data_IF_887845513096
#
_entry.id   IF_887845513096
#
_cell.length_a   1.000
_cell.length_b   1.000
_cell.length_c   1.000
_cell.angle_alpha   90.00
_cell.angle_beta   90.00
_cell.angle_gamma   90.00
#
_symmetry.space_group_name_H-M   'P 1'
#
loop_
_entity.id
_entity.type
_entity.pdbx_description
1 polymer ?
#
# COMPACT_ATOMS: atom_id res chain seq x y z
N UNK A 1 -71.18 -35.63 -20.40
CA UNK A 1 -72.07 -35.46 -21.65
C UNK A 1 -72.14 -34.37 -22.17
N UNK A 2 -71.40 -33.71 -23.29
CA UNK A 2 -71.70 -33.30 -24.01
C UNK A 2 -71.29 -31.83 -23.58
N UNK A 3 -70.15 -31.33 -24.78
CA UNK A 3 -70.12 -29.45 -24.71
C UNK A 3 -71.69 -28.85 -26.31
N UNK A 4 -71.56 -28.37 -26.98
CA UNK A 4 -70.44 -27.41 -27.73
C UNK A 4 -70.47 -25.83 -27.93
N UNK A 5 -69.60 -25.11 -28.05
CA UNK A 5 -69.29 -24.52 -29.52
C UNK A 5 -70.76 -23.21 -29.76
N UNK A 6 -70.32 -22.01 -30.43
CA UNK A 6 -69.21 -21.71 -30.96
C UNK A 6 -69.70 -20.43 -31.67
N UNK A 7 -68.62 -19.29 -32.20
CA UNK A 7 -68.49 -18.61 -33.40
C UNK A 7 -69.00 -16.87 -32.89
N UNK A 8 -68.52 -15.98 -33.25
CA UNK A 8 -67.24 -15.21 -34.33
C UNK A 8 -66.55 -14.10 -34.38
N UNK A 9 -65.60 -13.61 -34.62
CA UNK A 9 -65.55 -12.41 -35.35
C UNK A 9 -63.59 -12.03 -35.07
N UNK A 10 -63.23 -11.65 -36.23
CA UNK A 10 -61.66 -11.99 -36.61
C UNK A 10 -60.81 -10.83 -36.21
N UNK A 11 -59.99 -9.86 -36.42
CA UNK A 11 -58.90 -9.35 -36.09
C UNK A 11 -58.55 -7.87 -36.61
N UNK A 12 -57.71 -6.94 -35.36
CA UNK A 12 -57.09 -5.60 -36.50
C UNK A 12 -55.84 -5.52 -35.27
N UNK A 13 -54.48 -5.59 -35.84
CA UNK A 13 -53.44 -4.41 -35.40
C UNK A 13 -53.34 -3.88 -34.79
N UNK A 14 -52.48 -4.55 -33.76
CA UNK A 14 -51.55 -3.36 -33.14
C UNK A 14 -50.72 -2.66 -33.50
N UNK A 15 -50.66 -1.25 -33.78
CA UNK A 15 -49.52 -0.31 -34.12
C UNK A 15 -49.05 0.51 -33.13
N UNK A 16 -47.91 0.57 -32.42
CA UNK A 16 -46.85 1.92 -32.39
C UNK A 16 -46.78 2.30 -31.26
N UNK A 17 -46.28 2.82 -30.67
CA UNK A 17 -45.73 3.75 -29.97
C UNK A 17 -44.29 3.89 -29.28
N UNK A 18 -43.53 4.54 -29.78
CA UNK A 18 -41.91 4.87 -29.58
C UNK A 18 -42.26 5.58 -28.40
N UNK A 19 -40.86 5.24 -27.58
CA UNK A 19 -39.84 6.33 -26.86
C UNK A 19 -38.61 6.55 -27.48
N UNK A 20 -38.52 7.78 -27.16
CA UNK A 20 -37.34 8.67 -27.98
C UNK A 20 -35.74 8.83 -26.94
N UNK A 21 -34.86 8.69 -27.29
CA UNK A 21 -33.44 8.22 -26.29
C UNK A 21 -33.11 9.15 -25.75
N UNK A 22 -32.58 9.47 -24.18
CA UNK A 22 -31.50 9.74 -23.63
C UNK A 22 -30.75 9.15 -22.69
N UNK A 23 -29.59 8.97 -22.63
CA UNK A 23 -28.46 8.48 -21.42
C UNK A 23 -27.82 6.85 -21.16
N UNK A 24 -27.14 6.57 -22.65
CA UNK A 24 -26.81 4.96 -22.29
C UNK A 24 -25.37 5.45 -21.00
N UNK A 25 -25.18 4.38 -19.62
CA UNK A 25 -23.91 4.20 -19.38
C UNK A 25 -23.75 2.94 -19.69
N UNK A 26 -22.86 2.24 -20.55
CA UNK A 26 -23.14 0.85 -20.27
C UNK A 26 -21.99 -0.27 -19.82
N UNK A 27 -22.66 -1.02 -18.90
CA UNK A 27 -21.67 -2.23 -18.39
C UNK A 27 -20.54 -2.43 -19.51
N UNK A 28 -19.14 -2.82 -18.92
CA UNK A 28 -17.94 -3.21 -19.26
C UNK A 28 -18.30 -4.39 -19.26
N UNK A 29 -18.41 -5.59 -20.44
CA UNK A 29 -17.60 -6.73 -20.42
C UNK A 29 -15.78 -6.89 -20.53
N UNK A 30 -15.46 -8.14 -19.99
CA UNK A 30 -14.12 -8.25 -20.01
C UNK A 30 -14.19 -9.08 -21.96
N UNK A 31 -12.84 -8.32 -22.58
CA UNK A 31 -13.15 -7.94 -23.86
C UNK A 31 -11.79 -9.37 -23.64
N UNK A 32 -11.66 -10.27 -24.70
CA UNK A 32 -10.80 -11.14 -25.47
C UNK A 32 -9.73 -10.36 -26.03
N UNK A 33 -8.48 -10.53 -25.79
CA UNK A 33 -6.99 -9.59 -25.83
C UNK A 33 -6.97 -10.38 -27.33
N UNK A 34 -7.85 -9.88 -28.30
CA UNK A 34 -7.01 -9.65 -29.82
C UNK A 34 -5.87 -8.99 -30.06
N UNK A 35 -4.61 -9.41 -29.26
CA UNK A 35 -3.90 -8.73 -29.87
C UNK A 35 -3.24 -9.05 -31.05
N UNK A 36 -3.25 -8.67 -31.94
CA UNK A 36 -2.18 -8.77 -33.27
C UNK A 36 -0.74 -8.97 -32.56
N UNK A 37 0.11 -9.90 -33.08
CA UNK A 37 1.43 -10.02 -32.68
C UNK A 37 2.15 -8.56 -32.72
N UNK A 38 2.49 -8.00 -31.81
CA UNK A 38 3.28 -6.80 -32.33
C UNK A 38 4.46 -6.87 -33.18
N UNK A 39 4.40 -6.30 -34.60
CA UNK A 39 5.38 -6.65 -35.48
C UNK A 39 6.32 -6.11 -34.84
N UNK A 40 7.59 -7.09 -34.72
CA UNK A 40 8.77 -7.45 -34.17
C UNK A 40 9.48 -6.09 -35.24
N UNK A 41 9.56 -4.77 -35.35
CA UNK A 41 9.79 -3.64 -35.94
C UNK A 41 11.70 -4.25 -35.78
N UNK A 42 12.15 -5.25 -36.91
CA UNK A 42 13.45 -5.68 -36.65
C UNK A 42 14.59 -3.80 -36.87
N UNK A 43 15.10 -3.68 -35.60
CA UNK A 43 15.95 -2.67 -35.83
C UNK A 43 17.20 -2.39 -37.02
N UNK A 44 16.27 -2.07 -38.13
CA UNK A 44 16.93 -2.03 -39.28
C UNK A 44 18.10 -0.04 -38.45
N UNK A 45 19.36 -0.98 -39.01
CA UNK A 45 20.32 0.42 -39.06
C UNK A 45 19.78 1.85 -39.97
N UNK A 46 19.70 3.02 -39.13
CA UNK A 46 19.73 4.14 -39.71
C UNK A 46 20.14 4.39 -40.68
N UNK A 47 19.52 5.17 -41.98
CA UNK A 47 19.80 5.34 -43.27
C UNK A 47 21.24 5.84 -43.65
N UNK A 48 21.42 7.36 -42.60
CA UNK A 48 22.58 7.76 -42.72
C UNK A 48 23.71 6.64 -42.72
N UNK A 49 23.65 5.45 -41.66
CA UNK A 49 24.23 4.75 -40.82
C UNK A 49 24.71 3.63 -41.91
N UNK A 50 24.11 3.24 -42.51
CA UNK A 50 23.80 2.50 -43.88
C UNK A 50 25.06 3.20 -44.88
N UNK A 51 24.51 4.23 -45.08
CA UNK A 51 25.95 5.06 -45.99
C UNK A 51 26.91 5.40 -45.97
N UNK A 52 27.19 5.73 -44.19
CA UNK A 52 28.41 5.72 -43.45
C UNK A 52 29.02 4.39 -43.76
N UNK A 53 28.29 3.04 -43.51
CA UNK A 53 29.01 1.59 -43.53
C UNK A 53 29.58 1.19 -45.37
N UNK A 54 28.92 1.98 -46.29
CA UNK A 54 29.02 1.93 -47.27
C UNK A 54 29.86 2.54 -48.10
N UNK A 55 30.19 4.20 -47.30
CA UNK A 55 31.62 4.82 -48.09
C UNK A 55 32.49 4.22 -47.33
N UNK A 56 32.74 3.79 -46.24
CA UNK A 56 33.92 3.06 -45.49
C UNK A 56 34.28 1.58 -46.74
N UNK A 57 33.00 1.17 -47.01
CA UNK A 57 33.26 -0.12 -47.90
C UNK A 57 34.36 0.59 -49.30
N UNK A 58 33.48 1.44 -49.80
CA UNK A 58 33.89 2.06 -50.93
C UNK A 58 35.14 2.24 -51.20
N UNK A 59 35.50 3.51 -49.92
CA UNK A 59 37.01 3.56 -49.56
C UNK A 59 38.31 2.21 -49.77
N UNK A 60 37.20 1.29 -48.60
CA UNK A 60 38.05 0.58 -48.60
C UNK A 60 39.20 -0.30 -49.81
N UNK A 61 37.80 -0.67 -50.71
CA UNK A 61 37.76 -1.28 -52.06
C UNK A 61 38.49 -0.48 -53.37
N UNK A 62 38.62 1.01 -53.46
CA UNK A 62 39.17 2.49 -54.02
C UNK A 62 40.56 2.45 -53.51
N UNK A 63 41.13 1.97 -52.33
CA UNK A 63 42.30 1.48 -51.38
C UNK A 63 42.84 0.43 -52.00
N UNK A 64 42.44 -0.95 -51.83
CA UNK A 64 42.64 -2.24 -52.32
C UNK A 64 43.11 -2.00 -53.99
N UNK A 65 42.12 -1.27 -54.66
CA UNK A 65 42.51 -1.62 -56.44
C UNK A 65 43.46 -0.37 -56.65
N UNK A 66 43.64 0.74 -55.70
CA UNK A 66 44.75 1.88 -55.77
C UNK A 66 46.37 0.94 -55.41
N UNK A 67 46.20 0.64 -54.58
CA UNK A 67 47.35 -0.13 -54.23
C UNK A 67 47.74 -1.52 -55.37
N UNK A 68 46.71 -2.18 -56.09
CA UNK A 68 46.67 -3.37 -56.86
C UNK A 68 47.08 -2.51 -57.93
N UNK A 69 46.53 -1.42 -58.72
CA UNK A 69 47.25 -0.60 -59.94
C UNK A 69 48.22 -0.13 -59.79
N UNK A 70 48.37 0.61 -58.37
CA UNK A 70 49.87 1.97 -58.64
C UNK A 70 51.22 0.78 -57.79
N UNK A 71 51.01 0.54 -56.87
CA UNK A 71 52.61 -0.57 -56.59
C UNK A 71 53.19 -1.18 -56.85
N UNK A 72 52.29 -1.86 -58.26
CA UNK A 72 53.42 -2.92 -59.38
C UNK A 72 54.52 -2.23 -59.70
N UNK A 73 54.63 -0.71 -60.42
CA UNK A 73 55.17 0.55 -60.62
C UNK A 73 56.69 0.45 -59.39
N UNK A 74 56.51 0.47 -58.03
CA UNK A 74 56.96 0.64 -57.58
C UNK A 74 57.66 0.08 -56.95
N UNK A 75 58.00 -1.19 -57.18
CA UNK A 75 58.52 -2.58 -56.69
C UNK A 75 58.96 -3.67 -57.67
N UNK A 76 58.97 -3.46 -58.90
CA UNK A 76 59.63 -3.51 -60.15
C UNK A 76 60.96 -2.68 -60.55
N UNK A 77 62.04 -2.80 -60.03
CA UNK A 77 62.96 -2.04 -60.26
C UNK A 77 63.20 -2.46 -61.81
N UNK A 78 63.41 -1.01 -62.81
CA UNK A 78 63.78 -1.44 -64.73
C UNK A 78 65.08 -2.32 -64.83
N UNK A 79 65.57 -2.85 -64.22
CA UNK A 79 66.55 -3.15 -64.55
C UNK A 79 66.46 -4.81 -64.80
N UNK A 80 65.31 -5.60 -65.07
CA UNK A 80 65.62 -7.26 -65.63
C UNK A 80 65.64 -7.22 -66.98
N UNK A 81 67.23 -7.50 -67.56
CA UNK A 81 66.93 -7.47 -69.03
C UNK A 81 66.75 -9.55 -69.23
N UNK A 82 66.26 -9.11 -70.15
CA UNK A 82 66.08 -11.12 -70.56
C UNK A 82 67.41 -11.76 -70.60
N UNK A 83 67.49 -12.49 -69.81
CA UNK A 83 68.84 -13.85 -70.26
C UNK A 83 67.91 -14.72 -70.40
N UNK A 84 68.24 -15.85 -71.78
CA UNK A 84 68.32 -16.46 -72.65
C UNK A 84 67.59 -17.63 -71.81
N UNK A 85 67.53 -17.88 -70.52
CA UNK A 85 67.77 -19.23 -69.90
C UNK A 85 66.03 -19.54 -68.90
N UNK A 86 65.29 -18.66 -68.70
CA UNK A 86 64.42 -19.10 -67.91
C UNK A 86 62.86 -18.19 -68.19
N UNK A 87 62.18 -18.25 -69.47
CA UNK A 87 61.01 -17.96 -70.23
C UNK A 87 59.92 -17.73 -68.94
N UNK A 88 60.42 -17.91 -67.83
CA UNK A 88 58.94 -18.43 -66.66
C UNK A 88 59.51 -17.34 -65.51
N UNK A 89 61.02 -17.28 -65.40
CA UNK A 89 61.76 -16.07 -64.50
C UNK A 89 61.12 -14.65 -64.31
N UNK A 90 60.40 -14.20 -65.00
CA UNK A 90 59.35 -12.84 -65.27
C UNK A 90 58.25 -13.40 -64.12
N UNK A 91 57.59 -14.31 -64.65
CA UNK A 91 56.41 -14.48 -63.88
C UNK A 91 56.46 -15.05 -63.05
N UNK A 92 57.79 -15.54 -62.38
CA UNK A 92 57.91 -15.87 -60.90
C UNK A 92 58.21 -15.43 -60.11
N UNK A 93 58.79 -13.75 -60.26
CA UNK A 93 59.26 -12.82 -59.83
C UNK A 93 58.14 -11.45 -59.44
N UNK A 94 57.20 -11.68 -60.53
CA UNK A 94 56.19 -11.27 -60.47
C UNK A 94 54.76 -11.52 -59.75
N UNK A 95 54.43 -12.96 -59.35
CA UNK A 95 54.16 -13.31 -58.46
C UNK A 95 54.75 -13.69 -56.76
N UNK A 96 56.12 -13.45 -56.81
CA UNK A 96 56.81 -13.56 -55.64
C UNK A 96 56.85 -11.84 -55.18
N UNK A 97 56.84 -11.23 -55.78
CA UNK A 97 56.63 -9.27 -55.81
C UNK A 97 55.44 -9.14 -55.36
N UNK A 98 54.03 -9.44 -55.91
CA UNK A 98 52.13 -9.52 -55.14
C UNK A 98 52.63 -9.98 -54.02
N UNK A 99 53.40 -10.90 -53.46
CA UNK A 99 52.70 -11.70 -52.17
C UNK A 99 52.67 -10.68 -50.87
N UNK A 100 53.36 -9.41 -50.87
CA UNK A 100 53.56 -8.45 -50.00
C UNK A 100 52.13 -7.38 -49.71
N UNK A 101 51.65 -7.47 -51.13
CA UNK A 101 50.42 -6.87 -51.54
C UNK A 101 48.95 -7.35 -50.84
N UNK A 102 49.20 -9.04 -50.59
CA UNK A 102 48.02 -9.85 -49.78
C UNK A 102 48.13 -9.21 -48.19
N UNK A 103 49.34 -9.35 -47.88
CA UNK A 103 48.99 -8.64 -46.28
C UNK A 103 48.74 -7.17 -46.35
N UNK A 104 49.32 -6.58 -47.10
CA UNK A 104 48.11 -5.07 -47.04
C UNK A 104 47.02 -4.90 -47.15
N UNK A 105 46.76 -5.49 -48.57
CA UNK A 105 45.08 -5.52 -48.61
C UNK A 105 44.16 -6.29 -47.62
N UNK A 106 44.84 -7.59 -46.37
CA UNK A 106 44.22 -8.14 -45.86
C UNK A 106 44.33 -7.00 -44.01
N UNK A 107 45.17 -6.22 -44.26
CA UNK A 107 45.41 -5.53 -42.60
C UNK A 107 44.21 -4.47 -43.19
N UNK A 108 43.96 -3.77 -45.07
CA UNK A 108 43.19 -2.73 -44.97
C UNK A 108 41.58 -3.36 -44.54
N UNK A 109 41.20 -4.74 -45.09
CA UNK A 109 40.33 -5.18 -44.81
C UNK A 109 39.41 -5.22 -43.28
N UNK A 110 41.37 -5.67 -42.26
CA UNK A 110 40.68 -5.80 -40.91
C UNK A 110 40.27 -4.85 -40.31
N UNK A 111 40.79 -3.66 -40.72
CA UNK A 111 40.45 -1.77 -40.37
C UNK A 111 39.32 -1.59 -40.65
N UNK A 112 38.38 -1.72 -42.02
CA UNK A 112 37.97 -1.38 -42.49
C UNK A 112 36.09 -2.31 -41.45
N UNK A 113 36.64 -3.35 -41.23
CA UNK A 113 35.95 -4.93 -40.50
C UNK A 113 35.70 -4.00 -38.76
N UNK A 114 37.10 -3.37 -38.15
CA UNK A 114 37.07 -3.24 -37.05
C UNK A 114 35.82 -1.91 -36.87
N UNK A 115 36.25 -0.60 -38.10
CA UNK A 115 35.56 0.29 -38.14
C UNK A 115 34.09 0.07 -37.99
N UNK A 116 33.70 -0.46 -39.20
CA UNK A 116 32.41 -1.24 -38.86
C UNK A 116 31.97 -1.64 -37.71
N UNK A 117 32.49 -2.22 -36.63
CA UNK A 117 32.12 -2.74 -35.55
C UNK A 117 32.24 -2.07 -34.71
N UNK A 118 32.83 -0.71 -34.36
CA UNK A 118 33.03 0.28 -33.48
C UNK A 118 31.73 1.19 -33.66
N UNK A 119 31.40 1.34 -34.97
CA UNK A 119 29.84 2.23 -35.86
C UNK A 119 28.52 1.47 -35.37
N UNK A 120 28.60 0.17 -35.54
CA UNK A 120 27.31 -0.77 -34.91
C UNK A 120 27.53 -0.66 -33.31
N UNK A 121 28.85 -0.76 -32.80
CA UNK A 121 28.06 -1.05 -31.56
C UNK A 121 28.09 0.28 -30.41
N UNK A 122 28.49 1.38 -31.08
CA UNK A 122 28.14 2.71 -30.56
C UNK A 122 26.39 3.17 -30.91
N UNK A 123 26.20 2.58 -32.18
CA UNK A 123 24.80 2.86 -32.12
C UNK A 123 23.80 1.90 -31.57
N UNK A 124 23.80 0.53 -31.13
CA UNK A 124 23.74 -0.27 -30.50
C UNK A 124 23.48 -0.42 -28.81
N UNK A 125 24.50 0.23 -28.42
CA UNK A 125 24.51 1.07 -27.19
C UNK A 125 23.47 1.96 -26.92
N UNK A 126 23.75 3.13 -27.26
CA UNK A 126 22.43 3.92 -27.44
C UNK A 126 21.24 3.72 -27.39
N UNK A 127 20.69 2.89 -28.23
CA UNK A 127 19.31 2.27 -28.56
C UNK A 127 19.70 1.51 -27.07
N UNK A 128 20.46 0.77 -26.39
CA UNK A 128 20.52 -0.31 -25.38
C UNK A 128 20.33 0.79 -24.19
N UNK A 129 20.70 2.14 -24.21
CA UNK A 129 20.68 3.32 -23.50
C UNK A 129 19.13 3.41 -23.37
N UNK A 130 18.51 3.96 -24.40
CA UNK A 130 17.26 4.30 -24.06
C UNK A 130 16.06 3.57 -23.62
N UNK A 131 16.53 2.15 -24.06
CA UNK A 131 15.49 0.82 -23.34
C UNK A 131 16.03 0.69 -22.19
N UNK A 132 16.77 0.69 -21.26
CA UNK A 132 17.40 0.73 -19.91
C UNK A 132 16.63 2.15 -19.10
N UNK A 133 16.82 2.65 -19.85
CA UNK A 133 15.98 3.99 -19.26
C UNK A 133 14.54 3.66 -19.20
N UNK A 134 13.82 3.56 -19.87
CA UNK A 134 12.42 3.38 -19.84
C UNK A 134 12.17 1.92 -19.26
N UNK A 135 13.14 0.63 -19.55
CA UNK A 135 12.66 -0.22 -18.35
C UNK A 135 12.86 -0.03 -16.66
N UNK A 136 13.77 1.06 -16.59
CA UNK A 136 14.16 1.87 -15.18
C UNK A 136 12.99 2.33 -14.63
N UNK A 137 12.23 3.66 -15.32
CA UNK A 137 11.33 4.08 -14.88
C UNK A 137 9.93 3.40 -14.98
N UNK A 138 10.08 1.91 -15.39
CA UNK A 138 9.05 1.21 -15.57
C UNK A 138 9.15 0.21 -14.48
N UNK A 139 10.37 -0.04 -13.84
CA UNK A 139 10.21 -0.77 -12.37
C UNK A 139 10.15 0.07 -11.10
N UNK A 140 10.61 1.12 -11.67
CA UNK A 140 10.56 1.78 -10.67
C UNK A 140 9.06 2.47 -10.09
N UNK A 141 7.88 2.47 -11.13
CA UNK A 141 6.56 2.24 -11.52
C UNK A 141 6.09 1.46 -10.74
N UNK A 142 7.02 -0.14 -10.80
CA UNK A 142 6.48 -1.47 -10.47
C UNK A 142 6.44 -1.98 -9.28
N UNK A 143 7.63 -1.66 -8.61
CA UNK A 143 8.14 -1.68 -7.19
C UNK A 143 8.12 -0.75 -6.49
N UNK A 144 6.74 0.26 -6.53
CA UNK A 144 6.05 1.78 -6.26
C UNK A 144 4.95 0.93 -5.56
N UNK A 145 4.24 0.21 -7.04
CA UNK A 145 2.90 -0.54 -7.04
C UNK A 145 3.01 -1.27 -5.83
N UNK A 146 4.20 -2.49 -6.12
CA UNK A 146 3.78 -3.45 -4.92
C UNK A 146 4.32 -3.17 -3.76
N UNK A 147 5.26 -2.12 -3.57
CA UNK A 147 4.90 -1.63 -1.91
C UNK A 147 3.95 -0.81 -1.14
N UNK A 148 3.30 -0.40 -2.20
CA UNK A 148 1.69 0.33 -2.15
C UNK A 148 0.74 -1.08 -2.25
N UNK A 149 0.87 -1.88 -2.55
CA UNK A 149 -0.27 -3.18 -2.55
C UNK A 149 0.32 -4.25 -1.68
N UNK A 150 1.69 -4.60 -1.18
CA UNK A 150 1.79 -5.15 -0.17
C UNK A 150 1.68 -4.45 1.36
N UNK A 151 1.68 -2.91 1.68
CA UNK A 151 0.80 -2.39 2.54
C UNK A 151 -0.60 -2.52 2.81
N UNK A 152 -1.79 -2.26 1.70
CA UNK A 152 -2.78 -2.98 1.79
C UNK A 152 -2.87 -4.10 1.94
N UNK A 153 -2.65 -4.96 1.74
CA UNK A 153 -2.41 -6.69 2.18
C UNK A 153 -2.06 -6.36 3.24
N UNK A 154 -0.93 -5.90 3.99
CA UNK A 154 -0.72 -6.02 5.32
C UNK A 154 -1.66 -5.65 6.37
N UNK A 155 -2.74 -3.98 5.80
CA UNK A 155 -3.78 -3.38 6.25
C UNK A 155 -4.87 -4.43 6.28
N UNK A 156 -5.35 -5.20 5.13
CA UNK A 156 -6.51 -5.72 5.35
C UNK A 156 -6.13 -7.45 6.36
N UNK A 157 -4.74 -7.88 6.26
CA UNK A 157 -4.55 -8.52 7.29
C UNK A 157 -5.28 -8.12 8.93
N UNK A 158 -4.64 -6.95 8.86
CA UNK A 158 -4.55 -6.50 10.13
C UNK A 158 -6.20 -6.22 10.77
N UNK A 159 -6.83 -5.73 9.66
CA UNK A 159 -8.64 -5.56 9.68
C UNK A 159 -9.21 -6.63 10.11
N UNK A 160 -8.98 -7.69 9.29
CA UNK A 160 -9.36 -8.94 9.49
C UNK A 160 -8.72 -9.67 10.89
N UNK A 161 -7.92 -9.83 10.73
CA UNK A 161 -7.26 -10.05 12.82
C UNK A 161 -7.78 -9.66 13.01
N UNK A 162 -8.25 -8.29 13.75
CA UNK A 162 -9.38 -7.74 14.46
C UNK A 162 -10.23 -8.07 15.06
N UNK A 163 -11.18 -8.85 13.83
CA UNK A 163 -12.22 -9.66 14.10
C UNK A 163 -12.39 -11.08 15.07
N UNK A 164 -11.08 -11.58 14.85
CA UNK A 164 -10.32 -13.10 15.93
C UNK A 164 -10.89 -12.77 16.79
N UNK A 165 -11.83 -14.09 17.26
CA UNK A 165 -12.17 -14.28 18.72
C UNK A 165 -10.81 -14.74 19.80
N UNK A 166 -9.69 -14.76 19.38
CA UNK A 166 -8.44 -14.66 20.12
C UNK A 166 -8.35 -13.53 20.48
N UNK A 167 -8.25 -13.01 22.07
CA UNK A 167 -7.72 -11.23 22.15
C UNK A 167 -6.13 -11.29 21.78
N UNK A 168 -5.52 -12.14 22.39
CA UNK A 168 -3.67 -11.72 21.36
C UNK A 168 -3.56 -12.02 20.02
N UNK A 169 -4.65 -12.10 19.38
CA UNK A 169 -4.43 -12.03 17.74
C UNK A 169 -4.98 -10.45 17.39
N UNK A 170 -6.18 -10.10 18.05
CA UNK A 170 -6.76 -8.49 18.13
C UNK A 170 -5.65 -7.61 18.66
N UNK A 171 -4.59 -8.04 20.15
CA UNK A 171 -3.73 -7.23 19.96
C UNK A 171 -2.66 -7.45 19.41
N UNK A 172 -1.91 -8.21 18.90
CA UNK A 172 -1.44 -8.00 17.16
C UNK A 172 -1.78 -7.38 16.07
N UNK A 173 -2.95 -7.41 15.89
CA UNK A 173 -3.59 -6.42 14.84
C UNK A 173 -3.41 -5.22 15.08
N UNK A 174 -4.22 -4.99 16.26
CA UNK A 174 -4.17 -3.37 16.68
C UNK A 174 -2.58 -2.82 16.49
N UNK A 175 -1.45 -3.32 16.80
CA UNK A 175 0.32 -3.11 16.83
C UNK A 175 0.07 -3.38 15.06
N UNK A 176 0.11 -3.66 14.83
CA UNK A 176 0.34 -3.78 13.13
C UNK A 176 -0.23 -2.52 12.40
N UNK A 177 -1.47 -2.43 12.96
CA UNK A 177 -2.74 -0.61 12.38
C UNK A 177 -1.83 0.21 12.77
N UNK A 178 -1.03 -0.05 13.94
CA UNK A 178 -0.57 1.62 14.46
C UNK A 178 0.88 1.48 13.76
N UNK A 179 1.55 0.08 13.59
CA UNK A 179 2.69 0.69 12.85
C UNK A 179 2.48 0.19 11.37
N UNK A 180 1.32 0.67 10.44
CA UNK A 180 0.97 0.83 9.24
C UNK A 180 0.41 2.41 9.22
N UNK A 181 0.34 3.05 10.16
CA UNK A 181 -0.25 4.32 10.13
C UNK A 181 1.23 5.30 10.53
N UNK A 182 2.04 4.48 10.80
CA UNK A 182 3.72 4.71 11.10
C UNK A 182 4.17 5.07 10.05
N UNK A 183 3.88 4.31 8.80
CA UNK A 183 4.23 3.94 7.73
C UNK A 183 3.87 4.80 6.34
N UNK A 184 2.49 5.03 6.77
CA UNK A 184 1.85 5.96 5.74
C UNK A 184 0.80 7.08 6.55
N UNK A 185 0.84 7.77 6.79
CA UNK A 185 0.37 9.23 7.27
C UNK A 185 -0.88 9.42 6.70
N UNK A 186 -1.04 9.13 5.31
CA UNK A 186 -2.67 8.91 4.81
C UNK A 186 -3.66 7.80 5.79
N UNK A 187 -3.20 7.45 6.00
CA UNK A 187 -3.92 6.22 6.74
C UNK A 187 -4.14 6.55 8.38
N UNK A 188 -3.65 7.29 8.94
CA UNK A 188 -3.70 7.72 10.42
C UNK A 188 -5.39 7.83 10.92
N UNK A 189 -6.30 8.64 10.26
CA UNK A 189 -7.70 8.80 9.99
C UNK A 189 -8.33 7.62 10.14
N UNK A 190 -8.17 6.86 8.98
CA UNK A 190 -9.04 5.34 8.91
C UNK A 190 -8.29 4.45 10.05
N UNK A 191 -7.22 4.41 10.94
CA UNK A 191 -6.76 3.71 11.64
C UNK A 191 -7.15 4.11 13.34
N UNK A 192 -7.52 5.08 13.01
CA UNK A 192 -7.95 6.34 14.31
C UNK A 192 -9.40 5.65 14.50
N UNK A 193 -10.16 6.13 13.10
CA UNK A 193 -11.52 5.70 13.42
C UNK A 193 -12.21 4.17 13.38
N UNK A 194 -11.39 2.87 13.04
CA UNK A 194 -11.03 1.60 13.76
C UNK A 194 -10.75 1.15 14.63
N UNK A 195 -10.18 1.80 15.61
CA UNK A 195 -9.55 2.07 16.74
C UNK A 195 -10.58 2.41 17.42
N UNK A 196 -11.34 3.21 17.41
CA UNK A 196 -12.30 4.26 18.22
C UNK A 196 -13.58 3.38 17.63
N UNK A 197 -14.24 2.47 16.74
CA UNK A 197 -14.93 1.86 16.52
C UNK A 197 -15.39 0.64 17.41
N UNK A 198 -13.39 0.24 17.15
CA UNK A 198 -13.49 -1.23 18.17
C UNK A 198 -13.92 -0.45 19.45
N UNK A 199 -13.68 0.21 20.39
CA UNK A 199 -13.82 0.95 21.72
C UNK A 199 -15.51 1.13 21.73
N UNK A 200 -15.83 1.27 20.91
CA UNK A 200 -17.47 1.91 21.05
C UNK A 200 -18.29 0.20 20.72
N UNK A 201 -17.85 -0.64 20.56
CA UNK A 201 -18.27 -1.81 20.91
C UNK A 201 -18.94 -1.88 21.88
N UNK A 202 -19.81 -3.05 22.60
CA UNK A 202 -20.40 -3.19 23.93
C UNK A 202 -19.52 -3.88 24.76
N UNK A 203 -19.37 -3.78 25.80
CA UNK A 203 -18.34 -4.41 27.03
C UNK A 203 -18.40 -4.28 28.33
N UNK A 204 -18.61 -5.57 28.99
CA UNK A 204 -19.14 -5.68 30.55
C UNK A 204 -17.92 -5.88 30.96
N UNK A 205 -17.61 -5.46 32.32
CA UNK A 205 -16.47 -6.45 33.30
C UNK A 205 -17.33 -5.76 34.64
N UNK A 206 -16.85 -6.74 34.99
CA UNK A 206 -17.74 -6.45 36.92
C UNK A 206 -16.27 -5.64 37.84
N UNK A 207 -15.69 -5.17 37.33
CA UNK A 207 -14.88 -4.66 37.86
C UNK A 207 -14.70 -2.48 37.42
N UNK A 208 -15.87 -2.47 36.28
CA UNK A 208 -15.39 -1.77 35.50
C UNK A 208 -16.90 -1.56 34.97
N UNK A 209 -17.78 -1.82 34.84
CA UNK A 209 -19.59 -1.45 35.36
C UNK A 209 -19.60 -1.01 36.35
N UNK A 210 -20.13 0.41 35.82
CA UNK A 210 -21.01 0.99 36.95
C UNK A 210 -21.76 0.48 38.18
N UNK A 211 -21.85 0.32 39.04
CA UNK A 211 -22.61 -0.35 40.17
C UNK A 211 -24.00 0.24 40.10
N UNK A 212 -24.77 -1.18 40.06
CA UNK A 212 -26.00 -0.86 39.41
C UNK A 212 -27.25 -0.13 40.40
N UNK A 213 -26.80 1.11 40.85
CA UNK A 213 -27.36 1.73 41.55
C UNK A 213 -28.10 3.40 41.56
N UNK A 214 -27.98 3.70 40.13
CA UNK A 214 -28.61 4.51 39.54
C UNK A 214 -29.61 4.73 38.53
N UNK A 215 -30.42 3.40 38.07
CA UNK A 215 -31.28 3.00 37.22
C UNK A 215 -32.10 2.79 37.89
N UNK A 216 -33.66 2.83 38.57
CA UNK A 216 -34.19 2.86 39.04
C UNK A 216 -34.99 1.10 38.78
N UNK A 217 -34.90 0.66 39.37
CA UNK A 217 -36.45 -0.78 39.59
C UNK A 217 -37.10 0.17 40.63
N UNK A 218 -38.41 0.17 39.91
CA UNK A 218 -39.71 0.51 40.36
C UNK A 218 -39.71 -0.24 42.06
N UNK A 219 -39.98 0.96 42.78
CA UNK A 219 -40.35 0.40 44.26
C UNK A 219 -42.08 0.10 44.26
N UNK A 220 -42.00 -0.96 44.10
CA UNK A 220 -42.96 -1.68 44.86
C UNK A 220 -42.72 -2.90 45.97
N UNK A 221 -43.09 -2.42 47.42
CA UNK A 221 -43.40 -3.18 48.13
C UNK A 221 -43.24 -2.52 49.83
N UNK A 222 -44.41 -1.67 50.53
CA UNK A 222 -45.15 -1.71 51.99
C UNK A 222 -44.98 -2.69 52.43
N UNK A 223 -44.36 -2.31 54.11
CA UNK A 223 -45.16 -1.76 54.97
C UNK A 223 -44.11 -2.08 56.55
N UNK A 224 -43.44 -0.74 56.93
CA UNK A 224 -44.18 -0.46 58.52
C UNK A 224 -43.58 -1.35 59.22
N UNK A 225 -43.13 -0.82 60.43
CA UNK A 225 -43.15 -0.79 61.99
C UNK A 225 -41.99 -0.16 62.55
N UNK A 226 -41.89 1.11 63.34
CA UNK A 226 -41.80 1.43 64.58
C UNK A 226 -40.68 1.01 65.53
N UNK A 227 -40.20 1.60 66.04
CA UNK A 227 -39.81 1.58 67.67
C UNK A 227 -38.05 1.79 67.49
N UNK A 228 -36.93 2.59 68.02
CA UNK A 228 -35.46 3.15 67.94
C UNK A 228 -35.05 2.62 69.06
N UNK A 229 -34.17 2.33 69.44
CA UNK A 229 -32.74 2.36 70.14
C UNK A 229 -31.32 3.08 69.61
N UNK A 230 -30.90 4.08 70.37
CA UNK A 230 -29.50 4.68 69.86
C UNK A 230 -29.05 3.47 71.35
N UNK A 231 -28.31 3.42 70.54
CA UNK A 231 -26.67 2.84 71.62
C UNK A 231 -25.19 3.39 70.63
N UNK A 232 -24.08 4.14 71.26
CA UNK A 232 -23.33 4.45 70.91
C UNK A 232 -22.11 2.78 70.88
N UNK A 233 -20.72 3.62 70.28
CA UNK A 233 -19.79 2.96 70.56
C UNK A 233 -19.20 2.29 68.71
N UNK A 234 -18.09 2.81 68.67
CA UNK A 234 -17.70 2.69 67.49
C UNK A 234 -16.57 1.05 66.97
N UNK A 235 -17.08 0.89 65.90
CA UNK A 235 -16.08 -0.36 65.12
C UNK A 235 -16.32 -0.45 63.94
N UNK A 236 -16.96 0.05 62.64
CA UNK A 236 -16.80 -0.06 61.61
C UNK A 236 -15.45 0.29 60.33
N UNK A 237 -14.54 -0.18 61.02
CA UNK A 237 -13.54 0.07 59.85
C UNK A 237 -12.78 -1.24 59.79
N UNK A 238 -13.17 -2.49 60.33
CA UNK A 238 -12.87 -3.81 60.52
C UNK A 238 -14.05 -4.65 59.68
N UNK A 239 -15.57 -4.43 59.73
CA UNK A 239 -16.56 -5.05 59.47
C UNK A 239 -16.57 -4.66 57.84
N UNK A 240 -16.26 -3.10 57.29
CA UNK A 240 -16.00 -2.94 55.76
C UNK A 240 -15.24 -3.70 54.77
N UNK A 241 -14.07 -4.01 55.65
CA UNK A 241 -12.90 -4.68 54.49
C UNK A 241 -13.35 -6.25 54.78
N UNK A 242 -14.21 -6.84 55.60
CA UNK A 242 -14.65 -8.32 56.04
C UNK A 242 -15.60 -8.22 54.87
N UNK A 243 -16.51 -7.45 54.47
CA UNK A 243 -17.77 -7.45 53.56
C UNK A 243 -16.87 -7.60 52.02
N UNK A 244 -15.62 -6.93 51.88
CA UNK A 244 -14.95 -7.13 50.42
C UNK A 244 -14.89 -8.28 50.33
N UNK A 245 -14.63 -9.21 51.07
CA UNK A 245 -13.64 -10.38 50.96
C UNK A 245 -14.45 -11.49 51.29
N UNK A 246 -15.54 -11.63 51.77
CA UNK A 246 -16.34 -12.82 51.32
C UNK A 246 -17.17 -12.77 49.98
N UNK A 247 -15.90 -13.97 49.34
CA UNK A 247 -16.42 -14.81 48.23
C UNK A 247 -17.41 -15.32 48.36
N UNK A 248 -18.33 -14.89 47.18
CA UNK A 248 -20.00 -15.39 46.81
C UNK A 248 -19.60 -17.15 47.36
N UNK A 249 -20.58 -17.56 47.86
CA UNK A 249 -20.80 -18.97 47.99
C UNK A 249 -21.33 -19.38 46.41
N UNK A 250 -20.54 -20.01 45.26
CA UNK A 250 -20.90 -20.17 44.08
C UNK A 250 -20.07 -19.81 43.37
N UNK A 251 -18.70 -19.38 43.18
CA UNK A 251 -18.10 -18.80 42.38
C UNK A 251 -17.43 -20.23 41.45
N UNK A 252 -17.60 -20.30 40.75
CA UNK A 252 -17.44 -21.82 39.59
C UNK A 252 -16.33 -21.58 38.32
N UNK A 253 -15.80 -22.50 37.67
CA UNK A 253 -14.67 -22.86 36.85
C UNK A 253 -14.91 -21.60 35.47
N UNK A 254 -16.53 -21.77 34.99
CA UNK A 254 -17.07 -21.29 34.21
C UNK A 254 -17.10 -19.70 33.87
N UNK A 255 -17.18 -19.03 35.35
CA UNK A 255 -16.95 -17.76 35.83
C UNK A 255 -15.46 -17.11 35.79
N UNK A 256 -15.06 -18.19 36.21
CA UNK A 256 -13.55 -17.91 35.83
C UNK A 256 -12.95 -17.63 34.48
N UNK A 257 -13.76 -18.69 33.73
CA UNK A 257 -13.17 -18.39 32.02
C UNK A 257 -13.81 -17.70 31.49
N UNK A 258 -14.96 -17.13 31.79
CA UNK A 258 -15.66 -15.95 31.46
C UNK A 258 -14.74 -14.60 32.00
N UNK A 259 -14.48 -14.74 33.10
CA UNK A 259 -13.42 -12.98 33.28
C UNK A 259 -12.48 -13.35 32.95
N UNK A 260 -11.99 -13.81 32.81
CA UNK A 260 -10.37 -14.30 31.76
C UNK A 260 -10.14 -13.31 30.55
N UNK A 261 -11.86 -14.01 29.96
CA UNK A 261 -11.70 -13.58 28.83
C UNK A 261 -12.48 -12.16 28.62
N UNK A 262 -13.15 -11.57 29.57
CA UNK A 262 -13.21 -10.00 29.72
C UNK A 262 -12.05 -9.04 30.08
N UNK A 263 -11.06 -9.76 31.32
CA UNK A 263 -9.94 -9.63 31.60
C UNK A 263 -9.43 -9.19 30.24
N UNK A 264 -9.00 -10.45 29.19
CA UNK A 264 -8.12 -10.23 28.17
C UNK A 264 -8.99 -8.93 27.01
N UNK A 265 -10.27 -9.04 26.92
CA UNK A 265 -11.09 -7.89 26.20
C UNK A 265 -10.85 -6.31 26.77
N UNK A 266 -10.14 -6.37 28.03
CA UNK A 266 -10.38 -5.16 28.85
C UNK A 266 -8.59 -4.61 28.66
N UNK A 267 -7.65 -6.05 28.19
CA UNK A 267 -6.17 -5.71 27.82
C UNK A 267 -6.27 -5.32 26.30
N UNK A 268 -7.11 -5.45 26.07
CA UNK A 268 -7.25 -4.98 24.19
C UNK A 268 -7.78 -4.03 24.36
N UNK A 269 -8.53 -3.13 25.07
CA UNK A 269 -9.10 -2.15 25.22
C UNK A 269 -8.27 -0.67 25.14
N UNK A 270 -7.61 -1.21 26.66
CA UNK A 270 -6.90 -0.23 27.05
C UNK A 270 -5.47 -0.42 25.57
N UNK A 271 -5.30 -1.16 24.90
CA UNK A 271 -4.11 -1.06 24.15
C UNK A 271 -4.87 -0.38 22.74
N UNK A 272 -6.12 -0.24 22.40
CA UNK A 272 -7.04 0.60 21.27
C UNK A 272 -6.81 1.86 22.05
N UNK A 273 -7.14 2.61 23.24
CA UNK A 273 -7.07 3.92 23.53
C UNK A 273 -5.63 4.55 23.49
N UNK A 274 -4.65 3.27 24.23
CA UNK A 274 -3.29 3.94 24.31
C UNK A 274 -2.55 4.18 22.54
N UNK A 275 -3.42 3.43 21.48
CA UNK A 275 -2.94 3.74 20.03
C UNK A 275 -3.19 4.68 19.55
N UNK A 276 -4.83 5.17 20.26
CA UNK A 276 -5.29 6.23 19.52
C UNK A 276 -4.27 7.80 19.64
N UNK A 277 -4.02 7.90 20.99
CA UNK A 277 -2.81 9.06 21.13
C UNK A 277 -1.64 8.96 20.49
N UNK A 278 -1.32 7.42 20.93
CA UNK A 278 0.16 7.58 20.17
C UNK A 278 0.04 7.85 18.88
N UNK A 279 -0.97 7.20 18.08
CA UNK A 279 -1.18 7.68 16.83
C UNK A 279 -1.23 8.84 16.29
N UNK A 280 -2.04 9.74 16.96
CA UNK A 280 -1.99 11.07 16.82
C UNK A 280 -0.80 11.79 16.35
N UNK A 281 -0.80 13.08 15.69
CA UNK A 281 0.37 14.02 15.07
C UNK A 281 0.67 14.82 16.77
N UNK A 282 2.09 14.91 16.31
CA UNK A 282 2.39 15.83 17.50
C UNK A 282 2.24 17.27 16.73
N UNK A 283 2.37 18.04 17.85
CA UNK A 283 1.77 19.64 17.58
C UNK A 283 2.74 20.49 16.63
N UNK A 284 3.86 20.01 16.84
CA UNK A 284 5.05 20.30 15.37
C UNK A 284 5.12 19.62 14.30
N UNK A 285 4.42 18.68 13.97
CA UNK A 285 4.38 18.10 12.59
C UNK A 285 3.37 18.49 11.51
N UNK A 286 4.12 18.38 10.61
CA UNK A 286 2.65 18.99 9.39
C UNK A 286 1.83 18.17 8.82
N UNK A 287 0.99 17.63 9.91
CA UNK A 287 -0.17 16.60 9.47
C UNK A 287 -1.10 17.38 9.89
N UNK A 288 -3.08 17.29 8.64
CA UNK A 288 -3.67 17.19 9.13
C UNK A 288 -4.31 16.70 10.38
N UNK A 289 -5.25 17.74 11.12
CA UNK A 289 -5.81 17.07 12.46
C UNK A 289 -6.69 16.51 12.38
N UNK A 290 -6.69 15.14 12.77
CA UNK A 290 -7.56 13.98 13.23
C UNK A 290 -8.73 14.23 13.62
N UNK A 291 -10.30 13.64 13.60
CA UNK A 291 -11.18 13.58 14.26
C UNK A 291 -11.15 12.11 14.69
N UNK A 292 -11.32 12.42 16.78
CA UNK A 292 -11.70 10.77 17.60
C UNK A 292 -12.92 11.00 17.93
N UNK A 293 -13.50 9.88 17.41
CA UNK A 293 -15.10 10.07 17.80
C UNK A 293 -15.48 8.59 18.67
N UNK A 294 -15.34 8.76 19.89
CA UNK A 294 -15.47 7.78 21.37
C UNK A 294 -16.79 7.89 21.72
N UNK A 295 -18.34 8.09 21.26
CA UNK A 295 -19.54 8.13 21.40
C UNK A 295 -20.05 7.39 21.67
N UNK A 296 -20.13 7.28 22.88
CA UNK A 296 -20.49 5.86 23.34
C UNK A 296 -19.30 4.49 24.15
N UNK A 297 -18.40 5.07 24.06
CA UNK A 297 -16.93 4.19 24.46
C UNK A 297 -16.99 4.00 25.36
N UNK A 298 -16.20 2.45 25.69
CA UNK A 298 -16.26 2.64 26.97
C UNK A 298 -14.80 2.44 27.69
N UNK A 299 -13.94 4.02 27.99
CA UNK A 299 -12.19 3.66 28.03
C UNK A 299 -12.50 3.25 29.60
N UNK A 300 -11.02 2.84 30.02
CA UNK A 300 -11.01 1.79 30.94
C UNK A 300 -9.70 2.45 32.06
N UNK A 301 -8.98 2.99 31.45
CA UNK A 301 -7.81 4.25 31.85
C UNK A 301 -8.05 5.29 31.27
N UNK A 302 -7.04 6.14 31.82
CA UNK A 302 -6.91 7.67 31.53
C UNK A 302 -6.82 7.79 30.01
N UNK A 303 -7.62 9.18 29.70
CA UNK A 303 -7.37 9.19 28.05
C UNK A 303 -6.25 10.60 28.23
N UNK A 304 -5.29 10.40 27.81
CA UNK A 304 -4.18 11.30 27.58
C UNK A 304 -4.16 11.85 26.71
N UNK A 305 -3.88 13.38 26.03
CA UNK A 305 -3.16 14.02 24.97
C UNK A 305 -2.07 15.08 25.87
N UNK A 306 -0.76 14.81 25.37
CA UNK A 306 0.21 15.73 25.84
C UNK A 306 1.35 15.84 24.41
N UNK A 307 0.95 17.11 23.78
CA UNK A 307 1.70 17.16 22.78
C UNK A 307 1.12 16.92 21.33
N UNK A 308 -0.19 16.29 21.77
CA UNK A 308 -0.89 15.95 20.54
C UNK A 308 -1.42 17.09 19.80
N UNK A 309 -1.70 17.09 18.16
CA UNK A 309 -2.69 17.85 17.24
C UNK A 309 -4.14 16.83 17.37
N UNK A 310 -4.81 17.15 18.20
CA UNK A 310 -6.07 16.56 17.53
C UNK A 310 -7.16 17.11 16.47
N UNK A 311 -7.87 16.87 15.99
CA UNK A 311 -8.96 17.62 15.36
C UNK A 311 -10.34 17.63 16.50
N UNK A 312 -11.77 17.67 15.78
CA UNK A 312 -12.83 17.12 16.62
C UNK A 312 -12.77 16.20 17.78
N UNK A 313 -12.70 16.27 18.82
CA UNK A 313 -13.29 15.17 20.18
C UNK A 313 -14.59 15.06 20.10
N UNK A 314 -15.45 13.86 19.51
CA UNK A 314 -16.90 13.84 20.16
C UNK A 314 -16.51 12.68 21.01
N UNK A 315 -17.08 13.14 22.85
CA UNK A 315 -17.39 12.00 23.96
C UNK A 315 -18.49 11.82 24.47
N UNK A 316 -19.57 12.13 23.22
CA UNK A 316 -21.22 11.89 23.91
C UNK A 316 -21.17 10.27 24.42
N UNK A 317 -22.00 10.94 25.69
CA UNK A 317 -22.10 9.30 26.38
C UNK A 317 -20.80 8.42 26.42
N UNK A 318 -20.11 8.85 26.47
CA UNK A 318 -18.50 8.27 26.79
C UNK A 318 -18.30 7.55 27.97
N UNK A 319 -18.29 6.51 28.50
CA UNK A 319 -17.70 6.28 29.96
C UNK A 319 -16.26 6.15 30.36
N UNK A 320 -15.51 7.36 30.97
CA UNK A 320 -14.29 6.85 31.17
C UNK A 320 -13.96 6.94 33.01
N UNK A 321 -13.91 5.34 32.89
CA UNK A 321 -13.22 5.26 34.58
C UNK A 321 -12.17 5.97 35.07
N UNK A 322 -11.05 6.61 34.39
CA UNK A 322 -9.82 7.44 34.35
C UNK A 322 -10.76 8.94 34.55
N UNK A 323 -9.15 9.95 34.07
CA UNK A 323 -8.80 11.10 34.19
C UNK A 323 -8.69 11.79 32.22
N UNK A 324 -10.03 12.16 32.20
CA UNK A 324 -9.54 13.08 31.11
C UNK A 324 -8.26 14.03 31.16
N UNK A 325 -7.21 14.04 30.75
CA UNK A 325 -5.97 14.79 30.87
C UNK A 325 -5.92 15.70 29.15
N UNK A 326 -5.58 16.84 29.41
CA UNK A 326 -5.16 17.75 28.18
C UNK A 326 -4.17 17.92 29.02
N UNK A 327 -2.65 17.73 28.65
CA UNK A 327 -1.39 17.58 29.11
C UNK A 327 -0.86 18.50 28.24
N UNK A 328 0.52 19.45 28.49
CA UNK A 328 0.94 20.32 28.17
C UNK A 328 1.33 20.29 26.74
N UNK A 329 0.80 21.52 25.76
CA UNK A 329 1.05 21.68 24.24
C UNK A 329 0.04 20.90 23.58
N UNK A 330 -1.28 19.82 24.75
CA UNK A 330 -2.55 19.28 23.38
C UNK A 330 -3.01 20.53 22.86
N UNK A 331 -3.20 20.06 21.77
CA UNK A 331 -4.35 20.77 20.93
C UNK A 331 -4.94 20.28 20.33
N UNK A 332 -6.99 20.93 20.54
CA UNK A 332 -7.69 20.45 19.66
C UNK A 332 -8.06 21.54 18.56
N UNK A 333 -7.99 21.10 17.29
CA UNK A 333 -8.32 22.38 16.39
C UNK A 333 -9.81 21.70 15.78
N UNK A 334 -10.85 22.20 16.68
CA UNK A 334 -12.29 22.68 16.64
C UNK A 334 -13.11 22.81 17.75
N UNK A 335 -13.81 21.37 18.15
CA UNK A 335 -14.26 21.21 19.47
C UNK A 335 -13.92 20.05 19.99
N UNK A 336 -13.91 19.73 21.43
CA UNK A 336 -13.92 18.76 22.28
C UNK A 336 -15.30 18.84 23.01
N UNK A 337 -16.23 17.99 22.51
CA UNK A 337 -17.42 17.33 22.90
C UNK A 337 -17.63 16.30 24.58
N UNK A 338 -17.96 17.15 25.17
CA UNK A 338 -18.73 16.16 26.66
C UNK A 338 -20.33 16.17 26.00
N UNK A 339 -20.68 15.51 25.39
CA UNK A 339 -22.21 15.59 25.31
C UNK A 339 -23.02 14.95 26.31
N UNK A 340 -24.41 14.78 26.51
CA UNK A 340 -25.41 14.24 27.34
C UNK A 340 -24.74 12.34 27.61
N UNK A 341 -24.91 12.11 28.78
CA UNK A 341 -24.87 10.96 29.56
C UNK A 341 -23.21 10.17 29.39
N UNK A 342 -22.13 11.43 28.95
CA UNK A 342 -20.83 11.24 29.29
C UNK A 342 -20.28 11.19 30.97
N UNK A 343 -19.46 10.50 31.21
CA UNK A 343 -19.06 10.27 32.32
C UNK A 343 -17.41 9.87 32.43
N UNK A 344 -16.90 10.60 33.44
CA UNK A 344 -16.03 10.70 33.65
C UNK A 344 -15.51 10.62 35.24
N UNK A 345 -15.22 9.20 36.00
CA UNK A 345 -15.12 8.88 37.29
C UNK A 345 -13.55 9.45 37.79
N UNK A 346 -12.93 10.12 37.17
CA UNK A 346 -11.32 10.47 37.37
C UNK A 346 -11.23 11.85 37.57
N UNK A 347 -10.98 12.72 36.73
CA UNK A 347 -10.81 14.32 36.47
C UNK A 347 -10.45 14.61 35.63
N UNK A 348 -11.04 15.73 35.33
CA UNK A 348 -10.80 16.95 34.05
C UNK A 348 -9.70 17.74 34.08
N UNK A 349 -8.77 17.41 33.71
CA UNK A 349 -7.39 18.63 33.65
C UNK A 349 -6.77 18.87 32.77
N UNK A 350 -6.47 20.41 32.55
CA UNK A 350 -6.21 21.10 31.57
C UNK A 350 -4.65 21.45 32.29
N UNK A 351 -4.18 21.21 31.18
CA UNK A 351 -1.94 21.85 31.37
C UNK A 351 -2.22 22.78 31.00
N UNK A 352 -1.26 23.65 31.01
CA UNK A 352 -0.23 24.45 30.64
C UNK A 352 -0.23 24.58 28.47
N UNK A 353 -0.86 25.13 27.83
CA UNK A 353 -1.26 25.63 26.87
C UNK A 353 -2.14 24.59 26.37
N UNK A 354 -2.95 23.89 26.78
CA UNK A 354 -3.92 23.12 26.50
C UNK A 354 -4.91 23.67 26.18
#
# INVERSE_FOLDING_TARGET
MAAPDDTAGKPAKKSVMKPTAAAAHSASQPERPSGTPAAVTAGGLPPRLIWLIVGIIVVAVAVIVGIWVYLPDLFVPDNVQPTDADPNARVTAEISARSPLGVLSGAVMAAAAAAIGVVVSHHTASLTRATLEETRRSNDLTDQRAVAGARDERFTKAVEQLGHTAAAVRLGAMHSLARLAGEDRERVPTVIDILCAYLRQPFHHPDHDAPAASVGAPTDAAQGQDAGEEVDGGTNAASKTAALQAQPDGWTPADERERELRDAEAEVRRTAQRLITATLALLDEDAPPVEVNLRGAKLLDDFLLTGQRVGRVDLTRVYLTGTLQLGVDAHVHGSLLLGEGAYIGGGLWLGEGA
#
